data_IF_265249003230
#
_entry.id   IF_265249003230
#
_cell.length_a   1.000
_cell.length_b   1.000
_cell.length_c   1.000
_cell.angle_alpha   90.00
_cell.angle_beta   90.00
_cell.angle_gamma   90.00
#
_symmetry.space_group_name_H-M   'P 1'
#
loop_
_entity.id
_entity.type
_entity.pdbx_description
1 polymer ?
#
# COMPACT_ATOMS: atom_id res chain seq x y z
N UNK A 1 -5.58 -19.85 17.26
CA UNK A 1 -5.02 -19.45 17.86
C UNK A 1 -4.93 -17.88 18.72
N UNK A 2 -4.93 -17.93 19.69
CA UNK A 2 -5.16 -15.75 20.16
C UNK A 2 -3.39 -15.59 19.83
N UNK A 3 -4.16 -14.53 19.50
CA UNK A 3 -3.10 -13.08 18.96
C UNK A 3 -2.40 -12.19 20.24
N UNK A 4 -1.38 -12.20 20.35
CA UNK A 4 -0.77 -10.71 21.52
C UNK A 4 -0.95 -9.89 20.73
N UNK A 5 -1.94 -8.96 21.66
CA UNK A 5 -2.27 -8.12 21.06
C UNK A 5 -1.05 -6.43 21.38
N UNK A 6 -0.16 -7.15 21.84
CA UNK A 6 1.52 -6.05 22.72
C UNK A 6 2.07 -6.62 20.83
N UNK A 7 2.44 -7.47 20.36
CA UNK A 7 3.17 -7.93 19.49
C UNK A 7 2.22 -6.57 18.22
N UNK A 8 0.92 -7.44 17.82
CA UNK A 8 -0.08 -6.40 17.28
C UNK A 8 0.16 -5.17 17.32
N UNK A 9 0.07 -4.58 17.80
CA UNK A 9 0.22 -3.00 18.17
C UNK A 9 1.64 -2.17 17.98
N UNK A 10 2.71 -3.34 18.01
CA UNK A 10 4.18 -3.18 17.63
C UNK A 10 4.10 -3.28 15.70
N UNK A 11 3.37 -4.31 15.48
CA UNK A 11 3.77 -4.44 14.02
C UNK A 11 2.86 -3.06 13.45
N UNK A 12 1.58 -3.00 13.35
CA UNK A 12 1.09 -1.62 12.66
C UNK A 12 1.22 -0.59 12.83
N UNK A 13 2.60 -0.57 14.03
CA UNK A 13 3.35 0.71 14.41
C UNK A 13 4.41 0.75 12.87
N UNK A 14 4.80 -0.52 13.03
CA UNK A 14 5.98 -0.53 11.95
C UNK A 14 5.49 -0.37 10.37
N UNK A 15 4.14 -1.36 10.64
CA UNK A 15 3.55 -0.90 9.01
C UNK A 15 3.19 0.53 8.96
N UNK A 16 3.10 1.23 9.89
CA UNK A 16 2.73 2.62 9.56
C UNK A 16 3.68 3.26 9.33
N UNK A 17 4.74 3.41 9.87
CA UNK A 17 6.00 3.81 9.48
C UNK A 17 6.61 3.30 8.22
N UNK A 18 6.20 2.23 7.38
CA UNK A 18 7.13 1.91 6.30
C UNK A 18 6.16 2.69 5.28
N UNK A 19 4.48 2.69 5.69
CA UNK A 19 3.85 3.39 4.34
C UNK A 19 3.83 4.38 4.54
N UNK A 20 4.27 5.33 5.46
CA UNK A 20 4.87 6.62 5.56
C UNK A 20 6.60 7.07 4.48
N UNK A 21 7.23 5.99 4.85
CA UNK A 21 8.44 6.19 4.21
C UNK A 21 8.31 5.87 2.78
N UNK A 22 7.41 4.84 1.83
CA UNK A 22 6.81 4.88 0.76
C UNK A 22 6.68 6.35 0.22
N UNK A 23 5.14 7.09 1.10
CA UNK A 23 4.83 8.34 0.43
C UNK A 23 6.00 9.40 0.42
N UNK A 24 6.87 9.09 1.58
CA UNK A 24 7.52 10.35 1.32
C UNK A 24 8.94 10.17 0.36
N UNK A 25 9.13 9.22 0.09
CA UNK A 25 10.22 8.96 -0.98
C UNK A 25 9.57 9.67 -2.43
N UNK A 26 8.20 9.87 -2.78
CA UNK A 26 7.86 10.38 -4.17
C UNK A 26 8.85 10.41 -5.40
N UNK A 27 8.76 8.75 -5.45
CA UNK A 27 9.38 8.25 -6.32
C UNK A 27 8.93 8.75 -7.44
N UNK A 28 7.29 8.74 -8.10
CA UNK A 28 6.68 9.38 -8.73
C UNK A 28 6.99 10.73 -9.30
N UNK A 29 7.21 11.53 -8.39
CA UNK A 29 7.32 12.87 -8.47
C UNK A 29 8.80 12.90 -8.86
N UNK A 30 9.91 12.50 -8.08
CA UNK A 30 10.83 12.08 -8.52
C UNK A 30 11.52 12.04 -10.13
N UNK A 31 10.75 10.82 -10.57
CA UNK A 31 10.68 10.50 -12.25
C UNK A 31 10.50 11.82 -12.80
N UNK A 32 9.13 12.24 -12.80
CA UNK A 32 8.25 13.30 -13.70
C UNK A 32 9.78 14.44 -13.89
N UNK A 33 10.00 14.86 -12.55
CA UNK A 33 10.89 15.95 -12.51
C UNK A 33 12.55 15.62 -12.72
N UNK A 34 12.81 14.63 -13.26
CA UNK A 34 14.08 14.36 -13.60
C UNK A 34 14.74 14.84 -14.88
N UNK A 35 13.89 15.72 -15.52
CA UNK A 35 14.98 16.13 -17.12
C UNK A 35 13.61 17.84 -17.06
N UNK A 36 13.31 18.21 -15.90
CA UNK A 36 13.02 19.66 -16.17
C UNK A 36 14.30 20.51 -16.37
N UNK A 37 15.26 20.49 -16.42
CA UNK A 37 16.39 21.18 -16.76
C UNK A 37 16.22 20.84 -17.96
N UNK A 38 15.79 20.54 -19.23
CA UNK A 38 15.51 20.33 -20.05
C UNK A 38 14.30 20.28 -20.81
N UNK A 39 13.76 21.75 -20.58
CA UNK A 39 12.70 22.42 -20.61
C UNK A 39 11.72 21.93 -22.70
N UNK A 40 11.11 21.79 -22.47
CA UNK A 40 10.69 21.28 -24.36
C UNK A 40 11.24 19.95 -25.06
N UNK A 41 11.62 19.47 -24.19
CA UNK A 41 12.88 18.15 -25.00
C UNK A 41 11.69 17.03 -24.45
N UNK A 42 11.97 15.81 -25.89
CA UNK A 42 11.49 14.44 -25.64
C UNK A 42 11.50 14.00 -24.29
N UNK A 43 12.88 13.33 -23.71
CA UNK A 43 13.22 13.44 -22.69
C UNK A 43 12.52 13.96 -21.46
N UNK A 44 12.32 15.14 -21.04
CA UNK A 44 11.11 15.64 -20.98
C UNK A 44 9.65 15.32 -20.49
N UNK A 45 9.36 15.11 -21.58
CA UNK A 45 8.00 15.16 -22.05
C UNK A 45 7.70 13.19 -21.17
N UNK A 46 8.72 12.45 -21.77
CA UNK A 46 8.69 11.00 -21.36
C UNK A 46 9.04 10.51 -19.88
N UNK A 47 10.15 10.88 -19.49
CA UNK A 47 9.76 12.00 -17.90
C UNK A 47 8.63 11.52 -17.36
N UNK A 48 7.98 12.80 -17.36
CA UNK A 48 6.39 13.01 -17.03
C UNK A 48 5.44 11.95 -17.57
N UNK A 49 5.93 11.29 -18.31
CA UNK A 49 4.69 10.16 -18.68
C UNK A 49 4.99 8.73 -17.98
N UNK A 50 6.49 8.80 -17.99
CA UNK A 50 6.74 7.59 -16.81
C UNK A 50 5.89 8.05 -15.17
N UNK A 51 6.60 9.13 -14.58
CA UNK A 51 6.19 9.57 -13.39
C UNK A 51 4.88 9.36 -13.33
N UNK A 52 3.87 9.90 -14.12
CA UNK A 52 2.27 9.77 -14.20
C UNK A 52 2.14 8.01 -14.07
N UNK A 53 2.63 7.33 -14.93
CA UNK A 53 2.23 5.84 -15.04
C UNK A 53 2.57 5.37 -13.80
N UNK A 54 3.86 4.82 -13.20
CA UNK A 54 4.10 4.65 -11.82
C UNK A 54 3.51 5.19 -10.37
N UNK A 55 2.92 6.36 -10.83
CA UNK A 55 1.93 7.51 -9.61
C UNK A 55 1.08 6.42 -8.84
N UNK A 56 -0.14 6.18 -9.92
CA UNK A 56 -0.77 4.83 -9.02
C UNK A 56 -0.56 3.77 -8.56
N UNK A 57 0.35 2.67 -9.27
CA UNK A 57 0.42 1.41 -8.79
C UNK A 57 1.21 2.37 -7.11
N UNK A 58 2.03 3.07 -7.01
CA UNK A 58 2.59 3.60 -5.43
C UNK A 58 1.68 4.15 -4.62
N UNK A 59 0.85 4.84 -5.27
CA UNK A 59 -0.11 5.34 -4.09
C UNK A 59 -1.18 3.91 -3.87
N UNK A 60 -1.30 2.86 -4.28
CA UNK A 60 -1.87 1.90 -4.29
C UNK A 60 -1.28 1.12 -2.99
N UNK A 61 0.12 0.75 -3.80
CA UNK A 61 0.65 0.16 -2.69
C UNK A 61 0.86 0.65 -1.20
N UNK A 62 1.04 1.92 -1.13
CA UNK A 62 1.08 2.88 -0.38
C UNK A 62 -0.13 2.64 1.11
N UNK A 63 -1.47 2.94 0.21
CA UNK A 63 -2.90 2.51 0.61
C UNK A 63 -2.62 1.13 1.16
N UNK A 64 -2.06 0.11 0.81
CA UNK A 64 -2.49 -0.79 0.58
C UNK A 64 -1.72 -1.71 2.23
N UNK A 65 -0.19 -0.79 2.02
CA UNK A 65 0.19 -1.17 3.41
C UNK A 65 -0.54 -0.30 4.75
N UNK A 66 -0.89 0.93 4.48
CA UNK A 66 -1.69 1.34 5.42
C UNK A 66 -2.91 0.67 6.25
N UNK A 67 -3.37 0.01 5.13
CA UNK A 67 -5.00 -0.58 5.47
C UNK A 67 -4.66 -2.03 5.83
N UNK A 68 -3.52 -2.86 6.44
CA UNK A 68 -3.12 -4.03 6.92
C UNK A 68 -3.01 -3.15 8.26
N UNK A 69 -1.93 -2.14 8.12
CA UNK A 69 -2.00 -1.29 9.53
C UNK A 69 -2.95 -1.27 10.50
N UNK A 70 -4.43 -0.03 9.77
CA UNK A 70 -4.86 -0.46 10.32
C UNK A 70 -6.17 -1.72 10.56
N UNK A 71 -6.21 -2.64 10.04
CA UNK A 71 -6.91 -4.13 9.90
C UNK A 71 -6.35 -4.65 11.91
N UNK A 72 -4.96 -4.31 11.77
CA UNK A 72 -3.89 -5.17 12.62
C UNK A 72 -3.86 -4.39 13.94
N UNK A 73 -4.51 -2.93 13.72
CA UNK A 73 -4.44 -1.70 14.82
C UNK A 73 -5.74 -2.53 15.52
N UNK A 74 -6.79 -2.00 14.46
CA UNK A 74 -8.45 -2.85 15.19
C UNK A 74 -8.05 -4.26 15.68
N UNK A 75 -7.50 -5.27 14.84
CA UNK A 75 -7.62 -6.37 15.82
C UNK A 75 -6.53 -6.42 17.56
N UNK A 76 -5.96 -5.56 17.25
CA UNK A 76 -5.11 -4.87 18.73
C UNK A 76 -5.86 -4.58 19.73
N UNK A 77 -6.73 -4.27 19.04
CA UNK A 77 -7.97 -2.79 20.18
C UNK A 77 -9.16 -4.10 20.72
N UNK A 78 -8.96 -5.05 20.67
CA UNK A 78 -10.05 -5.93 20.76
C UNK A 78 -8.97 -7.55 21.78
N UNK A 79 -9.90 -7.93 23.35
CA UNK A 79 -8.82 -8.57 23.93
C UNK A 79 -8.93 -9.85 23.26
N UNK A 80 -9.74 -10.59 22.69
CA UNK A 80 -9.26 -11.85 22.41
C UNK A 80 -9.94 -11.82 20.15
N UNK A 81 -8.92 -11.37 19.98
CA UNK A 81 -8.97 -12.02 18.55
C UNK A 81 -7.93 -13.25 18.32
N UNK A 82 -8.33 -14.17 17.15
CA UNK A 82 -8.12 -15.31 16.79
C UNK A 82 -7.22 -14.99 15.60
N UNK A 83 -6.28 -15.97 15.23
CA UNK A 83 -5.63 -15.40 13.93
C UNK A 83 -6.22 -15.91 12.57
N UNK A 84 -7.07 -16.48 13.00
CA UNK A 84 -8.27 -17.22 11.45
C UNK A 84 -9.21 -15.41 11.40
N UNK A 85 -9.42 -14.95 12.23
CA UNK A 85 -10.11 -13.40 12.31
C UNK A 85 -9.41 -12.58 11.02
N UNK A 86 -7.75 -12.38 11.79
CA UNK A 86 -7.07 -11.28 10.97
C UNK A 86 -7.03 -11.97 9.83
N UNK A 87 -6.44 -13.58 9.16
CA UNK A 87 -6.49 -13.92 8.16
C UNK A 87 -7.54 -13.56 7.20
N UNK A 88 -8.77 -13.28 7.97
CA UNK A 88 -9.79 -12.81 7.32
C UNK A 88 -9.95 -11.61 6.50
N UNK A 89 -9.86 -11.11 7.39
CA UNK A 89 -9.57 -9.60 7.46
C UNK A 89 -8.45 -9.30 5.82
N UNK A 90 -7.13 -9.70 6.18
CA UNK A 90 -6.14 -9.28 5.13
C UNK A 90 -6.91 -10.11 3.70
N UNK A 91 -7.81 -10.83 3.72
CA UNK A 91 -8.21 -11.41 2.71
C UNK A 91 -9.71 -10.28 1.87
N UNK A 92 -10.01 -9.67 2.85
CA UNK A 92 -10.97 -8.75 2.61
C UNK A 92 -10.69 -7.82 1.62
N UNK A 93 -9.09 -7.30 2.11
CA UNK A 93 -7.76 -6.25 1.55
C UNK A 93 -7.79 -6.93 0.53
N UNK A 94 -7.07 -7.95 -0.01
CA UNK A 94 -7.42 -8.30 -0.96
C UNK A 94 -8.50 -8.52 -2.33
N UNK A 95 -9.38 -8.78 -1.42
CA UNK A 95 -10.54 -8.98 -2.38
C UNK A 95 -11.39 -7.71 -3.09
N UNK A 96 -10.91 -6.67 -2.25
CA UNK A 96 -11.41 -5.32 -2.57
C UNK A 96 -10.19 -3.98 -3.65
N UNK A 97 -9.01 -4.78 -3.34
CA UNK A 97 -8.23 -4.36 -4.68
C UNK A 97 -9.57 -4.85 -6.32
N UNK A 98 -9.39 -3.98 -7.28
CA UNK A 98 -10.28 -3.38 -8.28
C UNK A 98 -9.45 -4.35 -9.36
N UNK A 99 -8.20 -5.04 -9.42
CA UNK A 99 -7.63 -6.07 -9.99
C UNK A 99 -7.58 -7.59 -9.61
N UNK A 100 -8.12 -7.99 -8.49
CA UNK A 100 -8.48 -8.93 -7.93
C UNK A 100 -9.86 -9.82 -8.42
N UNK A 101 -10.41 -8.97 -8.54
CA UNK A 101 -12.18 -9.14 -8.78
C UNK A 101 -12.16 -9.82 -10.40
N UNK A 102 -11.17 -9.85 -11.62
CA UNK A 102 -11.39 -10.36 -12.83
C UNK A 102 -10.32 -11.83 -12.60
N UNK A 103 -10.33 -12.29 -11.81
CA UNK A 103 -9.39 -13.59 -11.62
C UNK A 103 -10.40 -14.71 -11.07
N UNK A 104 -11.65 -14.42 -10.74
CA UNK A 104 -12.53 -15.45 -10.40
C UNK A 104 -13.85 -15.99 -11.30
N UNK A 105 -13.93 -15.52 -12.58
CA UNK A 105 -14.99 -16.03 -13.56
C UNK A 105 -14.36 -16.63 -14.60
N UNK A 106 -13.85 -18.07 -14.52
CA UNK A 106 -13.34 -19.13 -15.57
C UNK A 106 -13.84 -20.72 -14.58
N UNK A 107 -14.65 -21.43 -14.05
CA UNK A 107 -15.19 -22.67 -13.67
C UNK A 107 -16.65 -23.02 -14.48
#
# INVERSE_FOLDING_TARGET
MLVDPAILRSFATSIGTASQSIGDVNLAGKIAAVFDGLPGSQAQWAARRAGNVVRTPLDTFASDISAIGDVVRGAAGTYEVTDADIAEDFRKLQTEDPRAQGRGADK
#
